data_IF_263650531840
#
_entry.id   IF_263650531840
#
_cell.length_a   1.000
_cell.length_b   1.000
_cell.length_c   1.000
_cell.angle_alpha   90.00
_cell.angle_beta   90.00
_cell.angle_gamma   90.00
#
_symmetry.space_group_name_H-M   'P 1'
#
loop_
_entity.id
_entity.type
_entity.pdbx_description
1 polymer ?
#
# COMPACT_ATOMS: atom_id res chain seq x y z
N UNK A 1 -26.84 1.38 -25.30
CA UNK A 1 -27.33 0.12 -25.16
C UNK A 1 -27.03 -0.99 -25.92
N UNK A 2 -26.11 -1.46 -26.49
CA UNK A 2 -25.95 -2.74 -28.13
C UNK A 2 -27.26 -3.81 -27.58
N UNK A 3 -28.17 -4.70 -28.23
CA UNK A 3 -29.42 -5.45 -28.04
C UNK A 3 -28.33 -6.61 -27.41
N UNK A 4 -28.68 -7.27 -26.27
CA UNK A 4 -28.53 -8.65 -25.37
C UNK A 4 -28.99 -9.93 -26.55
N UNK A 5 -28.73 -10.10 -27.38
CA UNK A 5 -28.57 -11.35 -28.73
C UNK A 5 -29.35 -12.85 -27.55
N UNK A 6 -30.70 -12.59 -27.81
CA UNK A 6 -30.90 -14.20 -27.10
C UNK A 6 -31.01 -14.75 -28.03
N UNK A 7 -30.29 -16.39 -27.87
CA UNK A 7 -30.50 -17.29 -28.70
C UNK A 7 -31.11 -18.21 -27.85
N UNK A 8 -31.71 -19.29 -28.77
CA UNK A 8 -31.26 -20.46 -28.94
C UNK A 8 -30.00 -21.70 -28.58
N UNK A 9 -30.13 -22.20 -27.22
CA UNK A 9 -28.65 -23.17 -27.84
C UNK A 9 -29.22 -24.73 -28.51
N UNK A 10 -28.28 -24.67 -29.75
CA UNK A 10 -28.52 -25.63 -30.26
C UNK A 10 -27.53 -27.10 -30.11
N UNK A 11 -27.88 -28.00 -29.74
CA UNK A 11 -27.07 -29.57 -29.56
C UNK A 11 -26.66 -29.80 -31.45
N UNK A 12 -25.82 -30.12 -32.14
CA UNK A 12 -25.32 -30.41 -32.98
C UNK A 12 -25.10 -32.22 -32.65
N UNK A 13 -26.36 -32.71 -33.67
CA UNK A 13 -25.82 -34.38 -33.70
C UNK A 13 -26.16 -34.88 -32.24
N UNK A 14 -24.72 -35.94 -32.81
CA UNK A 14 -24.34 -36.95 -31.39
C UNK A 14 -23.58 -36.40 -31.50
N UNK A 15 -23.12 -35.42 -31.02
CA UNK A 15 -21.28 -34.88 -31.01
C UNK A 15 -21.06 -34.17 -29.93
N UNK A 16 -20.40 -33.56 -29.12
CA UNK A 16 -19.99 -32.85 -27.89
C UNK A 16 -19.62 -31.40 -28.51
N UNK A 17 -20.73 -31.00 -29.53
CA UNK A 17 -20.57 -29.73 -30.19
C UNK A 17 -22.03 -28.57 -29.68
N UNK A 18 -21.08 -27.15 -30.11
CA UNK A 18 -22.42 -26.63 -29.90
C UNK A 18 -22.64 -25.64 -30.82
N UNK A 19 -23.71 -25.05 -31.43
CA UNK A 19 -23.89 -24.08 -32.47
C UNK A 19 -23.98 -22.45 -31.61
N UNK A 20 -22.94 -21.84 -32.24
CA UNK A 20 -22.97 -20.53 -31.56
C UNK A 20 -23.40 -19.58 -32.80
N UNK A 21 -24.58 -18.64 -32.64
CA UNK A 21 -24.76 -17.71 -33.75
C UNK A 21 -23.35 -16.85 -34.09
N UNK A 22 -23.77 -16.63 -35.69
CA UNK A 22 -22.91 -15.43 -35.52
C UNK A 22 -22.49 -14.44 -34.88
N UNK A 23 -23.95 -13.99 -34.94
CA UNK A 23 -23.90 -12.46 -34.01
C UNK A 23 -22.86 -12.30 -33.07
N UNK A 24 -23.18 -13.55 -32.53
CA UNK A 24 -22.64 -13.75 -31.05
C UNK A 24 -20.92 -13.85 -31.18
N UNK A 25 -20.56 -14.43 -32.18
CA UNK A 25 -19.03 -14.95 -32.31
C UNK A 25 -18.36 -13.06 -32.62
N UNK A 26 -19.28 -12.60 -33.22
CA UNK A 26 -18.83 -11.09 -33.88
C UNK A 26 -19.09 -10.27 -32.22
N UNK A 27 -19.90 -10.16 -31.75
CA UNK A 27 -20.22 -9.59 -30.58
C UNK A 27 -19.02 -9.81 -29.38
N UNK A 28 -18.41 -11.22 -29.60
CA UNK A 28 -16.98 -11.12 -28.31
C UNK A 28 -16.12 -11.27 -29.32
N UNK A 29 -16.00 -10.69 -30.62
CA UNK A 29 -14.62 -10.48 -31.44
C UNK A 29 -14.01 -11.81 -32.20
N UNK A 30 -14.81 -13.06 -31.78
CA UNK A 30 -13.85 -14.27 -32.35
C UNK A 30 -14.66 -14.79 -33.49
N UNK A 31 -13.15 -15.14 -34.42
CA UNK A 31 -13.77 -15.84 -35.83
C UNK A 31 -14.29 -17.22 -35.28
N UNK A 32 -14.76 -17.62 -37.06
CA UNK A 32 -15.56 -19.06 -36.77
C UNK A 32 -13.82 -19.81 -37.23
N UNK A 33 -13.46 -20.86 -36.35
CA UNK A 33 -12.74 -21.55 -36.20
C UNK A 33 -11.75 -21.12 -35.57
N UNK A 34 -12.00 -20.30 -34.70
CA UNK A 34 -10.69 -19.32 -33.48
C UNK A 34 -11.07 -20.35 -32.21
N UNK A 35 -10.18 -20.85 -31.55
CA UNK A 35 -10.50 -21.40 -30.02
C UNK A 35 -10.99 -20.98 -29.00
N UNK A 36 -12.20 -21.29 -28.37
CA UNK A 36 -12.80 -21.02 -27.15
C UNK A 36 -12.65 -21.89 -25.80
N UNK A 37 -12.30 -21.24 -24.98
CA UNK A 37 -12.58 -21.90 -23.47
C UNK A 37 -13.87 -21.44 -23.13
N UNK A 38 -14.32 -22.65 -22.76
CA UNK A 38 -15.82 -22.90 -22.31
C UNK A 38 -15.89 -23.49 -20.98
N UNK A 39 -16.46 -22.83 -20.11
CA UNK A 39 -16.60 -23.22 -18.56
C UNK A 39 -18.04 -22.92 -18.11
N UNK A 40 -18.54 -23.63 -17.49
CA UNK A 40 -19.96 -23.44 -16.67
C UNK A 40 -19.91 -23.00 -14.64
N UNK A 41 -19.70 -21.75 -15.08
CA UNK A 41 -19.78 -21.27 -13.71
C UNK A 41 -21.43 -20.80 -12.93
N UNK A 42 -21.48 -20.80 -11.68
CA UNK A 42 -22.83 -20.53 -10.93
C UNK A 42 -24.04 -21.31 -12.21
N UNK A 43 -23.92 -21.89 -12.39
CA UNK A 43 -25.09 -22.55 -13.53
C UNK A 43 -25.20 -21.81 -15.60
N UNK A 44 -24.37 -20.73 -15.00
CA UNK A 44 -24.18 -20.01 -16.44
C UNK A 44 -22.94 -20.69 -17.39
N UNK A 45 -23.27 -20.84 -18.97
CA UNK A 45 -22.19 -21.40 -20.08
C UNK A 45 -21.49 -20.00 -20.27
N UNK A 46 -19.72 -19.72 -19.76
CA UNK A 46 -18.86 -18.85 -20.03
C UNK A 46 -18.12 -18.88 -21.09
N UNK A 47 -18.13 -18.66 -22.43
CA UNK A 47 -17.50 -18.72 -23.15
C UNK A 47 -16.47 -17.76 -23.58
N UNK A 48 -14.83 -17.59 -23.11
CA UNK A 48 -14.03 -16.94 -23.73
C UNK A 48 -13.33 -16.91 -24.67
N UNK A 49 -12.63 -15.95 -25.54
CA UNK A 49 -11.15 -15.94 -26.30
C UNK A 49 -10.37 -16.60 -25.02
N UNK A 50 -9.36 -17.72 -25.59
CA UNK A 50 -8.31 -18.18 -24.59
C UNK A 50 -7.65 -16.80 -24.28
N UNK A 51 -7.00 -16.53 -23.50
CA UNK A 51 -5.94 -15.53 -22.65
C UNK A 51 -4.54 -16.28 -23.08
N UNK A 52 -3.85 -15.28 -23.49
CA UNK A 52 -2.59 -15.52 -23.48
C UNK A 52 -2.67 -15.52 -21.40
N UNK A 53 -2.32 -16.46 -20.95
CA UNK A 53 -2.51 -17.11 -19.43
C UNK A 53 -1.36 -15.87 -18.77
N UNK A 54 -1.60 -14.87 -18.72
CA UNK A 54 -0.84 -13.97 -17.98
C UNK A 54 -1.30 -14.42 -16.32
N UNK A 55 -0.44 -15.64 -15.37
CA UNK A 55 -0.80 -15.09 -14.15
C UNK A 55 -0.42 -14.42 -13.28
N UNK A 56 -0.25 -13.21 -13.75
CA UNK A 56 -0.67 -11.88 -12.97
C UNK A 56 -0.59 -10.53 -14.14
N UNK A 57 -1.60 -10.31 -14.33
CA UNK A 57 -1.66 -8.74 -14.83
C UNK A 57 -1.73 -7.43 -13.80
N UNK A 58 -0.59 -7.44 -13.45
CA UNK A 58 -0.57 -6.10 -12.84
C UNK A 58 -0.51 -4.55 -14.07
N UNK A 59 -1.67 -4.52 -14.55
CA UNK A 59 -1.81 -2.98 -15.52
C UNK A 59 -1.77 -2.05 -14.67
N UNK A 60 -0.27 -1.40 -13.96
CA UNK A 60 -0.40 -0.39 -13.04
C UNK A 60 -0.88 0.83 -14.10
N UNK A 61 -1.92 1.23 -14.03
CA UNK A 61 -3.12 2.45 -14.37
C UNK A 61 -1.90 3.32 -14.09
N UNK A 62 -1.84 4.67 -14.91
CA UNK A 62 -1.06 5.71 -14.42
C UNK A 62 -1.37 6.80 -12.77
N UNK A 63 -2.64 6.15 -12.41
CA UNK A 63 -2.84 6.49 -10.85
C UNK A 63 -2.73 5.68 -10.16
N UNK A 64 -2.17 4.56 -10.59
CA UNK A 64 -2.02 3.66 -9.00
C UNK A 64 -0.28 3.61 -9.18
N UNK A 65 0.44 3.95 -10.29
CA UNK A 65 1.64 4.27 -10.09
C UNK A 65 1.79 5.99 -9.07
N UNK A 66 0.81 6.62 -9.26
CA UNK A 66 0.93 8.06 -8.85
C UNK A 66 0.82 7.56 -7.30
N UNK A 67 -0.46 6.46 -7.08
CA UNK A 67 -0.58 6.41 -5.62
C UNK A 67 0.58 5.75 -4.77
N UNK A 68 1.28 4.74 -5.69
CA UNK A 68 2.48 4.45 -4.95
C UNK A 68 3.69 5.23 -4.73
N UNK A 69 3.89 5.93 -5.52
CA UNK A 69 4.78 7.30 -5.21
C UNK A 69 4.24 8.00 -4.33
N UNK A 70 3.35 8.32 -4.11
CA UNK A 70 2.89 8.83 -2.82
C UNK A 70 2.69 8.21 -1.61
N UNK A 71 2.40 6.91 -1.34
CA UNK A 71 2.07 6.12 -0.64
C UNK A 71 4.09 6.00 -0.24
N UNK A 72 5.19 5.65 -0.59
CA UNK A 72 6.43 5.81 -0.86
C UNK A 72 6.96 7.15 0.02
N UNK A 73 6.56 8.43 -0.19
CA UNK A 73 6.45 9.59 -0.06
C UNK A 73 6.15 10.04 1.75
N UNK A 74 5.03 9.84 1.76
CA UNK A 74 4.42 9.46 3.24
C UNK A 74 5.03 8.29 4.09
N UNK A 75 5.53 7.39 3.67
CA UNK A 75 5.99 6.31 4.56
C UNK A 75 7.44 6.98 4.42
N UNK A 76 8.70 7.69 4.30
CA UNK A 76 9.66 8.51 3.76
C UNK A 76 9.46 9.76 4.96
N UNK A 77 8.66 10.09 4.60
CA UNK A 77 8.36 11.47 5.60
C UNK A 77 8.05 11.18 7.32
N UNK A 78 7.00 9.81 7.16
CA UNK A 78 6.86 8.70 9.00
C UNK A 78 7.95 8.78 9.36
N UNK A 79 8.88 8.28 8.67
CA UNK A 79 10.14 7.42 9.03
C UNK A 79 11.77 8.32 9.83
N UNK A 80 11.54 10.15 8.14
CA UNK A 80 11.97 11.04 9.39
C UNK A 80 11.62 12.00 10.36
N UNK A 81 9.99 11.61 10.54
CA UNK A 81 9.33 12.64 11.66
C UNK A 81 9.18 11.21 12.64
N UNK A 82 9.50 10.60 13.00
CA UNK A 82 10.30 9.53 13.96
C UNK A 82 11.56 9.47 14.00
N UNK A 83 12.51 9.35 13.13
CA UNK A 83 13.69 9.13 13.81
C UNK A 83 14.07 10.77 14.56
N UNK A 84 13.57 12.17 13.86
CA UNK A 84 13.58 13.55 14.96
C UNK A 84 12.94 12.77 16.12
N UNK A 85 11.99 12.51 16.25
CA UNK A 85 11.49 12.70 17.59
C UNK A 85 12.04 11.25 18.45
N UNK A 86 12.77 10.46 17.77
CA UNK A 86 13.88 9.63 18.85
C UNK A 86 15.09 10.76 19.15
N UNK A 87 15.52 11.50 18.37
CA UNK A 87 16.83 12.40 18.47
C UNK A 87 16.54 13.75 19.80
N UNK A 88 15.22 14.15 19.51
CA UNK A 88 14.23 15.14 20.29
C UNK A 88 14.44 14.32 21.91
N UNK A 89 14.24 12.82 22.16
CA UNK A 89 13.89 12.52 23.15
C UNK A 89 14.66 12.42 24.02
N UNK A 90 15.73 11.95 23.26
CA UNK A 90 17.86 11.64 23.13
C UNK A 90 18.04 12.87 24.30
N UNK A 91 17.88 13.94 23.70
CA UNK A 91 18.07 15.38 23.77
C UNK A 91 17.66 15.91 24.86
N UNK A 92 16.40 15.91 24.90
CA UNK A 92 15.48 15.91 26.81
C UNK A 92 16.34 14.58 27.55
N UNK A 93 16.44 13.81 27.37
CA UNK A 93 16.97 12.83 28.46
C UNK A 93 18.36 13.12 28.70
N UNK A 94 19.17 13.41 28.05
CA UNK A 94 20.66 14.32 28.24
C UNK A 94 20.67 15.59 28.85
N UNK A 95 19.92 15.91 28.56
CA UNK A 95 19.36 17.41 29.15
C UNK A 95 18.52 17.30 30.91
N UNK A 96 18.08 16.37 31.02
CA UNK A 96 17.62 16.15 32.34
C UNK A 96 18.43 14.77 33.44
N UNK A 97 19.52 14.69 32.89
CA UNK A 97 20.47 13.96 33.23
C UNK A 97 21.21 14.48 34.59
N UNK A 98 20.46 13.88 35.85
CA UNK A 98 21.25 14.46 37.05
C UNK A 98 22.44 14.34 37.76
N UNK A 99 23.44 13.87 36.58
CA UNK A 99 24.38 13.94 36.97
C UNK A 99 25.36 15.10 36.50
N UNK A 100 24.86 15.87 35.49
CA UNK A 100 24.81 17.06 35.04
C UNK A 100 24.39 18.18 35.96
N UNK A 101 23.05 18.28 36.51
CA UNK A 101 22.82 18.41 37.61
C UNK A 101 23.81 18.97 38.82
N UNK A 102 24.34 17.36 39.33
CA UNK A 102 25.84 17.67 40.67
C UNK A 102 26.93 18.29 40.04
N UNK A 103 26.86 17.97 38.60
CA UNK A 103 28.73 18.31 37.96
C UNK A 103 27.86 20.14 38.00
N UNK A 104 27.09 20.77 37.92
CA UNK A 104 26.67 21.95 37.44
C UNK A 104 26.60 22.92 39.01
N UNK A 105 26.16 22.22 40.08
CA UNK A 105 25.97 22.22 41.56
C UNK A 105 27.43 22.45 42.07
N UNK A 106 28.62 21.57 41.91
CA UNK A 106 29.88 21.09 42.25
C UNK A 106 30.73 22.52 42.07
N UNK A 107 30.16 22.74 40.40
CA UNK A 107 31.09 23.78 39.91
C UNK A 107 30.71 25.55 40.08
N UNK A 108 29.07 25.63 40.32
CA UNK A 108 28.71 26.78 41.04
C UNK A 108 29.12 27.05 42.56
N UNK A 109 29.35 25.88 43.29
CA UNK A 109 29.85 25.86 44.30
C UNK A 109 31.08 26.37 44.66
N UNK A 110 32.16 25.71 43.59
CA UNK A 110 33.47 26.18 43.21
C UNK A 110 33.80 27.27 43.41
N UNK A 111 32.71 28.22 41.94
CA UNK A 111 33.04 29.53 41.26
C UNK A 111 32.16 30.60 42.44
N UNK A 112 31.51 30.06 43.67
CA UNK A 112 30.97 30.67 44.40
C UNK A 112 31.35 30.38 46.04
N UNK A 113 32.58 29.96 46.14
CA UNK A 113 33.35 29.26 47.49
C UNK A 113 33.37 30.48 48.33
N UNK A 114 33.22 31.69 48.01
CA UNK A 114 33.51 32.70 49.13
C UNK A 114 32.56 33.69 49.53
N UNK A 115 31.19 33.06 49.16
CA UNK A 115 29.52 33.27 49.17
C UNK A 115 28.75 32.47 50.21
N UNK A 116 29.41 31.86 50.95
CA UNK A 116 28.36 31.49 51.76
C UNK A 116 27.86 29.65 51.32
N UNK A 117 27.53 28.63 52.14
CA UNK A 117 27.09 27.34 51.89
C UNK A 117 25.38 27.32 51.52
N UNK A 118 25.08 27.02 50.52
CA UNK A 118 23.50 26.82 50.17
C UNK A 118 23.03 27.96 49.08
N UNK A 119 23.78 28.86 48.54
CA UNK A 119 23.50 29.65 47.47
C UNK A 119 22.13 28.74 46.36
N UNK A 120 23.15 27.79 45.95
CA UNK A 120 22.46 26.85 44.72
C UNK A 120 21.18 26.68 45.00
N UNK A 121 20.67 26.07 45.90
CA UNK A 121 19.29 25.68 46.51
C UNK A 121 18.47 26.58 46.96
N UNK A 122 19.18 28.14 47.02
CA UNK A 122 18.21 29.22 47.03
C UNK A 122 17.91 30.10 45.79
N UNK A 123 18.31 29.30 45.05
CA UNK A 123 18.39 29.95 43.42
C UNK A 123 17.14 29.00 42.58
N UNK A 124 17.28 27.94 42.73
CA UNK A 124 16.63 26.79 42.42
C UNK A 124 15.13 26.65 43.15
N UNK A 125 14.23 26.95 44.14
CA UNK A 125 13.47 27.48 44.66
C UNK A 125 12.10 28.21 44.31
#
# INVERSE_FOLDING_TARGET
MEPLARTALRRMGNSTGMIVPKAILAAMGAREGEPLDVSVENGRLVAARPGELVEEVTISTKEEAELQALAAELKAATSRMSARLEEASAAVRAALDPARETELRVRFEKEFAGSGEGLFEALTR
#
